data_IF_474620372330
#
_entry.id   IF_474620372330
#
_cell.length_a   1.000
_cell.length_b   1.000
_cell.length_c   1.000
_cell.angle_alpha   90.00
_cell.angle_beta   90.00
_cell.angle_gamma   90.00
#
_symmetry.space_group_name_H-M   'P 1'
#
loop_
_entity.id
_entity.type
_entity.pdbx_description
1 polymer ?
#
# COMPACT_ATOMS: atom_id res chain seq x y z
N UNK A 1 -49.33 25.40 16.94
CA UNK A 1 -48.88 24.14 15.76
C UNK A 1 -47.73 23.09 16.98
N UNK A 2 -47.65 22.61 18.03
CA UNK A 2 -48.08 21.64 18.69
C UNK A 2 -47.26 20.44 17.58
N UNK A 3 -46.24 19.89 17.82
CA UNK A 3 -46.13 19.13 19.29
C UNK A 3 -45.05 18.07 19.74
N UNK A 4 -44.35 18.32 20.87
CA UNK A 4 -43.14 17.75 21.45
C UNK A 4 -43.10 16.59 21.38
N UNK A 5 -41.89 16.02 21.86
CA UNK A 5 -41.16 14.78 22.87
C UNK A 5 -42.24 13.66 22.99
N UNK A 6 -41.62 12.59 22.36
CA UNK A 6 -42.29 10.99 22.30
C UNK A 6 -40.76 10.45 23.61
N UNK A 7 -41.17 10.39 25.08
CA UNK A 7 -40.36 9.36 25.51
C UNK A 7 -40.83 8.10 24.94
N UNK A 8 -40.23 7.47 25.56
CA UNK A 8 -40.66 5.54 25.69
C UNK A 8 -39.65 5.24 26.99
N UNK A 9 -40.34 4.72 27.97
CA UNK A 9 -39.91 4.41 29.38
C UNK A 9 -39.78 2.78 29.18
N UNK A 10 -38.11 2.36 30.12
CA UNK A 10 -38.19 1.77 30.97
C UNK A 10 -38.97 0.04 30.92
N UNK A 11 -38.50 -0.88 30.99
CA UNK A 11 -38.38 -2.11 31.53
C UNK A 11 -37.57 -2.66 31.95
N UNK A 12 -37.16 -2.52 33.17
CA UNK A 12 -35.76 -3.65 33.98
C UNK A 12 -36.78 -4.67 34.18
N UNK A 13 -35.88 -5.82 34.07
CA UNK A 13 -36.52 -7.73 34.53
C UNK A 13 -35.37 -7.75 34.14
N UNK A 14 -34.34 -8.35 36.07
CA UNK A 14 -33.77 -8.90 36.77
C UNK A 14 -34.97 -10.14 36.84
N UNK A 15 -34.55 -12.08 36.73
CA UNK A 15 -35.80 -12.14 37.24
C UNK A 15 -34.04 -13.62 37.73
N UNK A 16 -33.71 -13.45 39.42
CA UNK A 16 -33.42 -14.82 39.98
C UNK A 16 -34.38 -15.05 40.04
N UNK A 17 -34.53 -16.79 40.12
CA UNK A 17 -35.15 -17.62 40.92
C UNK A 17 -33.93 -18.87 41.41
N UNK A 18 -34.04 -18.76 42.47
CA UNK A 18 -33.43 -19.84 43.38
C UNK A 18 -33.61 -21.50 43.51
N UNK A 19 -33.01 -22.31 43.88
CA UNK A 19 -33.09 -23.46 44.76
C UNK A 19 -32.75 -24.48 43.26
N UNK A 20 -32.06 -26.02 43.90
CA UNK A 20 -31.69 -26.39 44.83
C UNK A 20 -30.30 -27.21 44.37
N UNK A 21 -29.68 -27.44 45.37
CA UNK A 21 -28.79 -28.93 45.97
C UNK A 21 -27.48 -29.41 45.80
N UNK A 22 -26.97 -29.26 45.89
CA UNK A 22 -25.52 -30.20 46.50
C UNK A 22 -25.49 -31.18 47.28
N UNK A 23 -24.83 -32.31 47.12
CA UNK A 23 -23.21 -32.11 47.47
C UNK A 23 -22.75 -33.32 46.64
N UNK A 24 -21.50 -32.48 45.64
CA UNK A 24 -20.26 -33.59 45.07
C UNK A 24 -19.93 -34.70 46.36
N UNK A 25 -18.75 -35.34 45.65
CA UNK A 25 -18.08 -35.90 44.39
C UNK A 25 -18.13 -37.43 43.90
N UNK A 26 -18.46 -38.02 42.95
CA UNK A 26 -17.45 -39.13 42.31
C UNK A 26 -16.76 -38.71 41.38
N UNK A 27 -15.26 -39.59 41.02
CA UNK A 27 -13.97 -38.86 40.34
C UNK A 27 -14.96 -39.80 39.17
N UNK A 28 -14.48 -39.06 37.68
CA UNK A 28 -14.50 -40.57 36.89
C UNK A 28 -13.68 -38.86 35.69
N UNK A 29 -12.74 -38.95 35.24
CA UNK A 29 -11.92 -39.01 34.25
C UNK A 29 -11.82 -39.75 33.24
N UNK A 30 -11.72 -40.07 31.73
CA UNK A 30 -11.04 -39.11 31.19
C UNK A 30 -11.90 -38.95 29.83
N UNK A 31 -12.14 -37.63 29.14
CA UNK A 31 -11.44 -37.81 27.45
C UNK A 31 -11.55 -36.25 26.89
N UNK A 32 -9.55 -35.87 26.49
CA UNK A 32 -9.41 -34.86 25.74
C UNK A 32 -10.03 -34.53 24.50
N UNK A 33 -11.00 -33.72 24.69
CA UNK A 33 -11.12 -32.71 23.32
C UNK A 33 -10.28 -31.67 23.18
N UNK A 34 -9.68 -32.35 21.76
CA UNK A 34 -8.62 -31.16 21.14
C UNK A 34 -9.43 -29.90 20.87
N UNK A 35 -7.98 -29.03 20.43
CA UNK A 35 -8.70 -27.52 20.19
C UNK A 35 -8.83 -28.35 18.96
N UNK A 36 -10.21 -27.79 18.33
CA UNK A 36 -10.62 -27.21 16.58
C UNK A 36 -9.86 -26.56 16.62
N UNK A 37 -8.96 -26.60 15.93
CA UNK A 37 -7.95 -25.45 14.93
C UNK A 37 -9.55 -24.74 14.29
N UNK A 38 -9.53 -23.57 14.81
CA UNK A 38 -10.70 -22.87 13.83
C UNK A 38 -9.37 -21.80 12.69
N UNK A 39 -9.56 -22.43 11.77
CA UNK A 39 -8.57 -21.72 10.61
C UNK A 39 -9.40 -20.74 10.09
N UNK A 40 -9.88 -19.43 11.04
CA UNK A 40 -10.11 -18.52 10.59
C UNK A 40 -9.46 -17.80 9.50
N UNK A 41 -9.68 -18.03 7.91
CA UNK A 41 -8.98 -17.98 6.96
C UNK A 41 -9.84 -15.97 7.06
N UNK A 42 -9.24 -15.49 7.44
CA UNK A 42 -9.50 -14.14 6.84
C UNK A 42 -9.37 -13.96 5.06
N UNK A 43 -10.12 -13.79 4.41
CA UNK A 43 -10.20 -13.44 3.30
C UNK A 43 -10.12 -11.89 2.98
N UNK A 44 -9.07 -11.28 3.49
CA UNK A 44 -8.41 -10.45 3.43
C UNK A 44 -8.24 -10.14 1.78
N UNK A 45 -8.57 -9.20 1.14
CA UNK A 45 -7.66 -8.96 -0.11
C UNK A 45 -6.34 -8.83 -0.09
N UNK A 46 -5.35 -9.17 -0.76
CA UNK A 46 -4.00 -8.54 -1.11
C UNK A 46 -4.04 -6.96 -1.48
N UNK A 47 -3.31 -6.68 -0.78
CA UNK A 47 -3.54 -5.01 -0.66
C UNK A 47 -2.45 -4.63 -1.14
N UNK A 48 -1.77 -3.92 -2.18
CA UNK A 48 -0.48 -3.02 -2.28
C UNK A 48 -0.08 -2.01 -2.29
N UNK A 49 0.81 -1.16 -2.14
CA UNK A 49 1.27 0.12 -2.52
C UNK A 49 1.89 0.80 -3.79
N UNK A 50 1.10 1.87 -4.00
CA UNK A 50 1.76 2.54 -5.28
C UNK A 50 1.88 4.18 -4.75
N UNK A 51 3.93 4.38 -4.53
CA UNK A 51 4.37 5.54 -4.27
C UNK A 51 5.15 5.82 -4.86
N UNK A 52 4.65 7.73 -4.97
CA UNK A 52 4.96 8.43 -6.09
C UNK A 52 6.27 9.04 -5.80
N UNK A 53 7.33 9.90 -6.36
CA UNK A 53 8.30 10.61 -6.11
C UNK A 53 7.35 11.68 -6.00
N UNK A 54 6.41 12.40 -6.43
CA UNK A 54 6.08 13.39 -6.13
C UNK A 54 3.96 13.81 -5.99
N UNK A 55 3.39 15.07 -5.92
CA UNK A 55 2.68 15.13 -5.84
C UNK A 55 2.23 15.99 -7.30
N UNK A 56 1.67 14.99 -8.60
CA UNK A 56 1.73 15.56 -9.94
C UNK A 56 0.84 14.95 -10.51
N UNK A 57 0.11 15.79 -11.60
CA UNK A 57 -1.19 14.94 -12.69
C UNK A 57 -0.52 14.31 -13.40
N UNK A 58 0.86 14.08 -13.46
CA UNK A 58 1.29 13.34 -14.10
C UNK A 58 0.64 11.60 -13.82
N UNK A 59 0.74 11.43 -12.60
CA UNK A 59 0.36 10.61 -11.78
C UNK A 59 -1.49 9.68 -12.24
N UNK A 60 -2.20 11.46 -12.61
CA UNK A 60 -3.69 10.22 -13.09
C UNK A 60 -3.81 9.14 -13.57
N UNK A 61 -3.21 9.32 -14.98
CA UNK A 61 -3.29 7.96 -15.75
C UNK A 61 -2.76 7.29 -15.40
N UNK A 62 -1.58 6.75 -14.48
CA UNK A 62 -1.03 5.93 -13.58
C UNK A 62 -2.23 5.18 -12.68
N UNK A 63 -2.58 6.27 -12.15
CA UNK A 63 -4.08 6.17 -10.91
C UNK A 63 -5.11 5.28 -11.62
N UNK A 64 -5.19 5.93 -12.81
CA UNK A 64 -6.28 4.98 -13.65
C UNK A 64 -6.15 3.59 -13.61
N UNK A 65 -4.61 3.30 -14.51
CA UNK A 65 -4.52 2.21 -14.64
C UNK A 65 -4.33 1.16 -13.03
N UNK A 66 -4.27 1.54 -12.16
CA UNK A 66 -4.58 1.36 -11.08
C UNK A 66 -5.96 0.85 -10.46
N UNK A 67 -6.62 1.71 -10.98
CA UNK A 67 -8.38 1.59 -10.21
C UNK A 67 -8.58 0.24 -11.70
N UNK A 68 -8.47 -0.15 -12.85
CA UNK A 68 -8.38 -1.18 -13.57
C UNK A 68 -7.58 -2.42 -13.27
N UNK A 69 -6.79 -2.40 -12.17
CA UNK A 69 -6.12 -3.35 -11.62
C UNK A 69 -6.59 -4.22 -10.52
N UNK A 70 -7.42 -2.82 -9.56
CA UNK A 70 -8.10 -3.84 -8.62
C UNK A 70 -9.27 -4.02 -9.14
N UNK A 71 -9.54 -4.16 -9.82
CA UNK A 71 -10.86 -4.96 -10.77
C UNK A 71 -10.57 -5.95 -11.46
N UNK A 72 -9.54 -5.86 -12.00
CA UNK A 72 -9.20 -7.27 -12.88
C UNK A 72 -8.24 -8.80 -11.81
N UNK A 73 -7.94 -7.95 -10.57
CA UNK A 73 -6.94 -9.08 -10.12
C UNK A 73 -7.94 -9.03 -8.49
N UNK A 74 -8.76 -8.54 -8.60
CA UNK A 74 -9.77 -8.66 -6.89
C UNK A 74 -8.42 -7.86 -5.57
N UNK A 75 -7.76 -6.95 -5.94
CA UNK A 75 -6.58 -6.47 -5.18
C UNK A 75 -7.14 -4.98 -4.68
N UNK A 76 -6.55 -4.54 -3.45
CA UNK A 76 -6.93 -3.37 -2.94
C UNK A 76 -5.41 -2.50 -3.24
N UNK A 77 -5.39 -1.29 -4.09
CA UNK A 77 -4.09 -0.57 -3.97
C UNK A 77 -4.06 0.80 -3.67
N UNK A 78 -3.30 1.09 -2.29
CA UNK A 78 -2.78 2.13 -1.64
C UNK A 78 -1.64 3.10 -2.23
N UNK A 79 -3.02 4.33 -3.06
CA UNK A 79 -2.15 5.08 -4.18
C UNK A 79 -1.60 6.25 -2.95
N UNK A 80 -0.20 6.36 -2.97
CA UNK A 80 0.35 7.66 -2.04
C UNK A 80 1.22 8.72 -2.71
N UNK A 81 1.14 9.97 -2.37
CA UNK A 81 2.31 10.79 -3.04
C UNK A 81 2.53 11.49 -2.07
N UNK A 82 3.81 11.68 -1.96
CA UNK A 82 4.90 12.61 -1.10
C UNK A 82 4.69 14.01 -1.30
N UNK A 83 3.18 14.51 -0.44
CA UNK A 83 2.92 15.86 -0.24
C UNK A 83 3.79 17.32 -0.47
N UNK A 84 5.47 17.18 -0.13
CA UNK A 84 6.51 18.00 -0.61
C UNK A 84 7.27 17.40 -1.40
N UNK A 85 7.14 16.20 -1.74
CA UNK A 85 8.73 15.59 -3.06
C UNK A 85 9.53 15.33 -2.48
N UNK A 86 10.03 15.50 -1.34
CA UNK A 86 11.02 15.28 -0.53
C UNK A 86 11.46 14.05 -0.06
N UNK A 87 12.67 13.00 0.22
CA UNK A 87 12.90 11.87 0.36
C UNK A 87 11.97 11.29 1.58
N UNK A 88 12.07 12.18 2.57
CA UNK A 88 11.73 11.80 4.06
C UNK A 88 10.35 11.76 4.40
N UNK A 89 9.55 12.58 3.05
CA UNK A 89 8.02 12.18 3.15
C UNK A 89 7.30 10.96 2.17
N UNK A 90 8.35 10.38 1.83
CA UNK A 90 8.25 9.23 1.12
C UNK A 90 8.69 7.91 1.80
N UNK A 91 9.59 8.58 2.86
CA UNK A 91 10.30 7.34 3.94
C UNK A 91 9.36 7.17 4.88
N UNK A 92 8.61 8.38 5.47
CA UNK A 92 7.62 7.72 6.58
C UNK A 92 6.68 7.35 5.62
N UNK A 93 5.80 7.87 4.29
CA UNK A 93 4.74 7.15 3.95
C UNK A 93 5.20 5.28 3.26
N UNK A 94 5.98 4.83 3.80
CA UNK A 94 6.53 3.74 3.15
C UNK A 94 6.72 2.66 4.71
N UNK A 95 7.30 3.62 5.42
CA UNK A 95 7.33 2.87 6.98
C UNK A 95 6.09 2.70 7.47
N UNK A 96 4.75 3.85 7.31
CA UNK A 96 3.59 3.52 7.19
C UNK A 96 2.70 2.43 7.03
N UNK A 97 3.06 2.44 5.22
CA UNK A 97 2.60 1.02 4.90
C UNK A 97 2.78 -0.42 5.19
N UNK A 98 4.10 -0.10 5.56
CA UNK A 98 4.98 -1.49 6.36
C UNK A 98 4.44 -1.85 7.50
N UNK A 99 3.98 -0.84 8.15
CA UNK A 99 3.42 -1.22 9.87
C UNK A 99 2.05 -1.52 9.87
N UNK A 100 1.29 -1.19 8.32
CA UNK A 100 -0.35 -1.58 7.87
C UNK A 100 -0.41 -2.67 7.38
N UNK A 101 0.78 -3.58 7.53
CA UNK A 101 0.74 -4.63 6.54
C UNK A 101 0.59 -5.20 5.31
N UNK A 102 1.03 -3.97 4.22
CA UNK A 102 0.93 -3.82 3.13
C UNK A 102 1.84 -5.34 2.57
N UNK A 103 1.33 -5.88 1.31
CA UNK A 103 1.69 -6.89 0.85
C UNK A 103 3.18 -7.27 -0.32
N UNK A 104 2.75 -5.58 -0.86
CA UNK A 104 4.11 -5.58 -1.98
C UNK A 104 3.88 -3.77 -2.31
N UNK A 105 4.94 -3.51 -2.43
CA UNK A 105 5.50 -2.08 -2.56
C UNK A 105 5.75 -1.80 -4.23
N UNK A 106 4.81 -1.14 -4.67
CA UNK A 106 5.68 -0.23 -5.86
C UNK A 106 6.09 1.15 -5.94
N UNK A 107 7.52 1.81 -5.75
CA UNK A 107 7.65 3.05 -5.32
C UNK A 107 8.38 3.61 -6.95
N UNK A 108 8.31 4.47 -7.07
CA UNK A 108 9.28 5.73 -7.87
C UNK A 108 10.40 6.07 -7.22
N UNK A 109 11.48 6.19 -6.83
CA UNK A 109 12.26 6.64 -5.72
C UNK A 109 12.65 8.32 -6.01
N UNK A 110 12.87 8.89 -4.97
CA UNK A 110 13.08 10.57 -5.50
C UNK A 110 14.50 10.69 -5.78
N UNK A 111 15.30 9.96 -5.16
CA UNK A 111 16.76 10.10 -5.13
C UNK A 111 17.14 8.42 -5.15
N UNK A 112 17.21 7.97 -6.01
CA UNK A 112 18.03 6.48 -6.27
C UNK A 112 19.37 6.04 -5.40
N UNK A 113 20.09 7.58 -5.24
CA UNK A 113 21.38 7.32 -5.04
C UNK A 113 20.71 7.44 -3.33
N UNK A 114 20.38 7.94 -2.90
CA UNK A 114 20.15 8.54 -1.51
C UNK A 114 19.13 7.64 -0.63
N UNK A 115 18.53 7.10 -1.65
CA UNK A 115 17.47 6.05 -0.75
C UNK A 115 17.45 4.48 -0.76
N UNK A 116 18.84 4.02 -1.80
CA UNK A 116 18.90 2.83 -2.13
C UNK A 116 18.86 1.65 -0.69
N UNK A 117 19.92 2.31 0.21
CA UNK A 117 19.79 1.20 1.47
C UNK A 117 18.52 1.45 2.08
N UNK A 118 17.59 2.23 2.24
CA UNK A 118 16.45 2.35 2.79
C UNK A 118 15.56 1.28 2.10
N UNK A 119 15.60 1.43 0.45
CA UNK A 119 14.28 0.44 -0.17
C UNK A 119 15.00 -0.76 -0.25
N UNK A 120 16.54 -1.49 0.03
CA UNK A 120 16.86 -2.53 0.47
C UNK A 120 16.42 -2.99 1.29
N UNK A 121 15.97 -2.57 2.66
CA UNK A 121 15.43 -2.64 3.83
C UNK A 121 13.87 -3.03 3.52
N UNK A 122 13.41 -2.12 2.89
CA UNK A 122 11.91 -2.52 2.39
C UNK A 122 11.85 -3.59 1.76
N UNK A 123 13.22 -3.96 0.23
CA UNK A 123 12.60 -4.90 -0.02
C UNK A 123 12.95 -6.86 0.38
N UNK A 124 13.70 -6.57 1.80
CA UNK A 124 13.73 -7.87 2.59
C UNK A 124 12.53 -8.37 3.62
N UNK A 125 11.93 -6.90 3.31
CA UNK A 125 10.02 -7.27 4.21
C UNK A 125 8.92 -7.35 3.07
N UNK A 126 8.95 -7.08 2.06
CA UNK A 126 7.87 -7.30 1.71
C UNK A 126 8.75 -7.03 -0.10
N UNK A 127 7.72 -7.90 -0.83
CA UNK A 127 8.05 -7.45 -2.18
C UNK A 127 8.05 -6.23 -2.71
N UNK A 128 9.42 -5.54 -3.52
CA UNK A 128 9.48 -3.85 -3.92
C UNK A 128 9.34 -4.08 -5.45
N UNK A 129 9.06 -2.87 -6.02
CA UNK A 129 9.05 -2.99 -7.46
C UNK A 129 9.53 -1.36 -7.51
N UNK A 130 10.30 -1.04 -8.66
CA UNK A 130 10.35 0.33 -8.68
C UNK A 130 9.86 0.50 -10.46
N UNK A 131 9.17 1.98 -10.42
CA UNK A 131 8.48 2.79 -11.52
C UNK A 131 8.94 3.88 -11.37
N UNK A 132 8.68 4.25 -12.99
CA UNK A 132 9.21 5.65 -13.22
C UNK A 132 10.35 6.01 -13.20
N UNK A 133 11.39 6.14 -11.88
CA UNK A 133 12.48 6.01 -11.42
C UNK A 133 13.30 4.80 -11.01
N UNK A 134 14.45 4.59 -11.08
CA UNK A 134 14.64 3.24 -10.92
C UNK A 134 16.05 3.33 -9.47
N UNK A 135 15.74 2.05 -8.69
CA UNK A 135 17.20 2.14 -7.57
C UNK A 135 17.70 0.83 -8.09
N UNK A 136 18.14 0.92 -8.87
CA UNK A 136 18.58 -0.94 -9.19
C UNK A 136 19.35 -1.39 -7.51
N UNK A 137 20.20 -0.59 -7.24
CA UNK A 137 20.90 -1.30 -6.10
C UNK A 137 20.00 -1.34 -4.68
N UNK A 138 18.44 -1.67 -4.43
CA UNK A 138 17.50 -1.54 -4.06
C UNK A 138 17.09 -3.18 -3.42
N UNK A 139 17.28 -4.04 -4.17
CA UNK A 139 16.96 -4.96 -4.41
C UNK A 139 15.87 -5.48 -5.12
N UNK A 140 15.25 -4.92 -5.54
CA UNK A 140 13.87 -4.45 -6.15
C UNK A 140 13.83 -5.64 -7.50
N UNK A 141 12.39 -6.24 -7.30
CA UNK A 141 12.26 -7.20 -8.34
C UNK A 141 11.92 -6.83 -9.79
N UNK A 142 11.49 -5.96 -10.00
CA UNK A 142 11.47 -5.65 -11.20
C UNK A 142 11.54 -4.06 -11.17
N UNK A 143 11.94 -3.13 -12.50
CA UNK A 143 11.16 -1.59 -13.06
C UNK A 143 10.56 -1.81 -13.83
N UNK A 144 9.32 -1.00 -13.87
CA UNK A 144 8.41 -0.51 -15.16
C UNK A 144 8.86 0.43 -15.20
N UNK A 145 9.23 1.34 -16.42
CA UNK A 145 9.43 2.02 -16.97
C UNK A 145 10.77 2.63 -18.27
N UNK A 146 10.25 4.08 -18.39
CA UNK A 146 11.20 4.19 -19.58
C UNK A 146 12.42 3.82 -19.96
N UNK A 147 12.90 3.80 -20.95
CA UNK A 147 14.44 3.18 -21.17
C UNK A 147 15.06 4.84 -21.39
N UNK A 148 15.65 6.03 -20.15
CA UNK A 148 15.76 7.10 -20.27
C UNK A 148 17.11 7.13 -21.59
N UNK A 149 17.77 6.39 -21.63
CA UNK A 149 18.43 6.10 -22.55
C UNK A 149 18.24 6.50 -24.23
N UNK A 150 17.80 5.60 -24.46
CA UNK A 150 16.79 5.84 -25.97
C UNK A 150 15.98 6.89 -25.47
N UNK A 151 15.16 7.08 -24.79
CA UNK A 151 14.40 8.24 -24.99
C UNK A 151 15.41 9.28 -25.10
N UNK A 152 16.49 9.86 -24.64
CA UNK A 152 17.43 10.61 -24.75
C UNK A 152 17.93 10.29 -26.31
N UNK A 153 18.29 9.03 -26.77
CA UNK A 153 18.34 9.26 -28.64
C UNK A 153 17.39 9.70 -29.21
N UNK A 154 16.61 9.15 -28.69
CA UNK A 154 15.41 9.60 -29.70
C UNK A 154 15.46 11.22 -29.71
N UNK A 155 15.07 11.96 -29.15
CA UNK A 155 14.79 13.21 -28.19
C UNK A 155 16.34 13.90 -29.57
N UNK A 156 17.85 13.45 -28.97
CA UNK A 156 19.05 13.68 -29.75
C UNK A 156 18.94 13.92 -31.61
N UNK A 157 18.03 12.65 -31.70
CA UNK A 157 17.75 12.79 -33.23
C UNK A 157 16.49 13.75 -33.89
N UNK A 158 15.46 14.30 -32.97
CA UNK A 158 14.79 14.90 -33.78
C UNK A 158 15.43 16.44 -33.63
N UNK A 159 15.88 16.75 -32.50
CA UNK A 159 17.08 17.68 -32.33
C UNK A 159 17.92 18.12 -33.86
N UNK A 160 18.66 16.87 -34.42
CA UNK A 160 19.61 16.92 -35.21
C UNK A 160 18.43 17.18 -36.91
N UNK A 161 17.62 16.75 -36.94
CA UNK A 161 16.43 17.23 -37.58
C UNK A 161 16.06 18.73 -37.93
N UNK A 162 15.98 19.09 -36.45
CA UNK A 162 15.65 20.69 -36.54
C UNK A 162 16.79 21.33 -36.34
N UNK A 163 18.17 20.51 -36.21
CA UNK A 163 19.32 21.15 -35.90
C UNK A 163 20.30 20.72 -37.43
N UNK A 164 20.56 20.74 -38.58
CA UNK A 164 21.22 19.52 -38.85
C UNK A 164 23.00 19.96 -39.42
N UNK A 165 22.70 21.34 -39.51
CA UNK A 165 24.42 22.19 -38.82
C UNK A 165 24.95 22.34 -37.51
N UNK A 166 24.21 21.20 -36.48
CA UNK A 166 24.10 21.66 -35.11
C UNK A 166 23.77 23.46 -34.55
N UNK A 167 24.55 23.21 -33.24
CA UNK A 167 23.54 24.61 -32.45
C UNK A 167 23.97 24.60 -30.99
N UNK A 168 23.59 25.34 -30.54
CA UNK A 168 23.35 25.98 -29.08
C UNK A 168 22.22 25.08 -28.57
N UNK A 169 21.88 24.47 -27.47
CA UNK A 169 21.06 24.26 -26.95
C UNK A 169 20.69 24.01 -25.24
N UNK A 170 19.57 24.71 -24.86
CA UNK A 170 19.41 24.43 -23.65
C UNK A 170 18.29 23.35 -23.04
N UNK A 171 18.66 22.41 -22.33
CA UNK A 171 18.37 21.45 -21.64
C UNK A 171 17.79 21.79 -20.78
N UNK A 172 16.17 21.52 -20.17
CA UNK A 172 15.50 22.21 -19.04
C UNK A 172 15.49 20.77 -18.28
N UNK A 173 15.73 20.05 -17.52
CA UNK A 173 15.56 18.95 -16.50
C UNK A 173 14.24 19.19 -15.17
N UNK A 174 13.21 18.44 -15.13
CA UNK A 174 12.68 18.88 -13.76
C UNK A 174 13.18 18.52 -12.57
#
# INVERSE_FOLDING_TARGET
MHFTKTQIAIAFAMAIFFGCGNPSPESEAPKSSEPTESAASSTEKPTFAFVTNNASNFWAIAKKGLDKAEEDFDIIVDFQQPPTGTIADQRRIIENLLNKGIDGISVSPIDAENQSDFLKEVADQVPLLCHDSDATQSGRLAYVGTNNFKAGVEAGKLIKEVLPEGGQIMLFVG
#
